data_IF_002494602418
#
_entry.id   IF_002494602418
#
_cell.length_a   1.000
_cell.length_b   1.000
_cell.length_c   1.000
_cell.angle_alpha   90.00
_cell.angle_beta   90.00
_cell.angle_gamma   90.00
#
_symmetry.space_group_name_H-M   'P 1'
#
loop_
_entity.id
_entity.type
_entity.pdbx_description
1 polymer ?
#
# COMPACT_ATOMS: atom_id res chain seq x y z
N UNK A 1 -9.65 13.86 -11.83
CA UNK A 1 -7.95 13.04 -11.89
C UNK A 1 -7.05 14.22 -11.63
N UNK A 2 -7.28 15.89 -11.80
CA UNK A 2 -6.32 17.06 -11.39
C UNK A 2 -6.61 17.07 -9.65
N UNK A 3 -7.67 16.99 -8.94
CA UNK A 3 -7.66 17.06 -8.11
C UNK A 3 -6.88 16.43 -6.91
N UNK A 4 -6.97 15.29 -7.85
CA UNK A 4 -6.71 14.07 -6.87
C UNK A 4 -4.77 13.82 -7.22
N UNK A 5 -4.64 14.19 -8.52
CA UNK A 5 -3.30 14.20 -8.83
C UNK A 5 -2.53 15.62 -7.87
N UNK A 6 -3.19 16.69 -7.50
CA UNK A 6 -2.53 17.88 -6.92
C UNK A 6 -2.51 17.46 -5.28
N UNK A 7 -3.58 16.83 -4.94
CA UNK A 7 -3.81 16.40 -3.37
C UNK A 7 -2.53 15.08 -3.32
N UNK A 8 -2.27 14.45 -4.04
CA UNK A 8 -1.63 13.05 -3.78
C UNK A 8 -0.21 13.50 -3.82
N UNK A 9 0.30 14.70 -4.84
CA UNK A 9 1.28 15.60 -4.93
C UNK A 9 1.78 15.99 -3.43
N UNK A 10 0.55 16.98 -2.79
CA UNK A 10 0.93 17.35 -1.10
C UNK A 10 1.51 16.54 -0.32
N UNK A 11 0.77 15.11 -0.28
CA UNK A 11 0.75 14.22 0.55
C UNK A 11 2.46 13.57 -0.15
N UNK A 12 2.67 13.46 -1.16
CA UNK A 12 4.49 12.85 -1.30
C UNK A 12 5.03 13.90 -0.72
N UNK A 13 5.37 15.37 -1.19
CA UNK A 13 6.17 16.09 -0.50
C UNK A 13 5.95 16.02 1.26
N UNK A 14 5.04 15.65 2.35
CA UNK A 14 5.05 15.62 3.25
C UNK A 14 5.28 14.27 3.77
N UNK A 15 4.93 13.49 3.42
CA UNK A 15 5.72 11.87 3.50
C UNK A 15 7.41 11.78 3.47
N UNK A 16 7.87 12.89 2.19
CA UNK A 16 9.02 12.41 1.74
C UNK A 16 9.92 13.45 2.46
N UNK A 17 9.45 14.49 2.92
CA UNK A 17 9.99 15.11 3.87
C UNK A 17 10.46 14.57 5.02
N UNK A 18 9.27 14.14 5.80
CA UNK A 18 9.00 12.70 7.29
C UNK A 18 10.15 11.70 6.84
N UNK A 19 10.02 11.00 5.88
CA UNK A 19 10.99 9.83 5.80
C UNK A 19 12.40 10.14 5.56
N UNK A 20 12.83 11.16 4.38
CA UNK A 20 13.98 11.63 4.67
C UNK A 20 14.55 12.00 5.46
N UNK A 21 14.16 12.03 6.70
CA UNK A 21 14.58 12.02 8.19
C UNK A 21 14.80 11.46 8.97
N UNK A 22 14.64 9.96 8.27
CA UNK A 22 14.36 8.83 8.84
C UNK A 22 13.22 8.83 9.92
N UNK A 23 11.94 9.75 9.91
CA UNK A 23 11.18 9.55 10.74
C UNK A 23 10.04 8.58 10.25
N UNK A 24 9.57 7.93 10.52
CA UNK A 24 8.19 7.08 10.32
C UNK A 24 7.18 7.77 10.10
N UNK A 25 6.53 7.46 9.00
CA UNK A 25 5.83 8.56 8.57
C UNK A 25 4.22 7.65 8.42
N UNK A 26 3.44 8.21 9.34
CA UNK A 26 1.77 7.57 9.42
C UNK A 26 0.99 8.34 8.87
N UNK A 27 0.09 8.04 7.60
CA UNK A 27 -1.04 8.31 6.95
C UNK A 27 -2.29 8.17 7.05
N UNK A 28 -3.23 8.52 7.79
CA UNK A 28 -4.70 8.09 7.66
C UNK A 28 -5.08 9.12 6.30
N UNK A 29 -5.30 8.05 5.54
CA UNK A 29 -6.23 8.45 4.61
C UNK A 29 -7.46 8.38 4.43
N UNK A 30 -8.39 9.06 3.52
CA UNK A 30 -9.83 8.79 2.84
C UNK A 30 -9.54 7.82 2.15
N UNK A 31 -9.89 8.06 0.69
CA UNK A 31 -9.72 6.99 -0.07
C UNK A 31 -8.31 6.76 -0.52
N UNK A 32 -8.02 5.18 -1.08
CA UNK A 32 -6.96 4.21 -1.56
C UNK A 32 -6.10 5.42 -2.55
N UNK A 33 -6.68 6.74 -3.01
CA UNK A 33 -5.99 7.27 -3.94
C UNK A 33 -4.78 8.26 -3.52
N UNK A 34 -4.74 8.60 -2.00
CA UNK A 34 -3.56 8.91 -1.18
C UNK A 34 -2.35 8.31 -1.38
N UNK A 35 -2.53 6.90 -1.63
CA UNK A 35 -1.38 6.11 -1.36
C UNK A 35 -0.20 6.25 -2.70
N UNK A 36 -0.87 6.82 -3.80
CA UNK A 36 -0.19 7.39 -5.11
C UNK A 36 1.19 8.62 -4.48
N UNK A 37 0.98 9.54 -3.31
CA UNK A 37 1.60 10.24 -2.91
C UNK A 37 2.33 9.17 -1.77
N UNK A 38 2.48 8.68 -0.87
CA UNK A 38 2.83 8.31 0.02
C UNK A 38 3.91 6.83 -0.64
N UNK A 39 3.59 5.84 -1.28
CA UNK A 39 4.52 5.35 -1.80
C UNK A 39 5.39 5.85 -2.76
N UNK A 40 5.78 6.60 -3.87
CA UNK A 40 6.21 7.43 -3.76
C UNK A 40 7.09 8.24 -3.21
N UNK A 41 6.65 9.12 -2.72
CA UNK A 41 7.56 9.70 -1.83
C UNK A 41 8.56 8.61 -0.20
N UNK A 42 7.71 7.81 -0.27
CA UNK A 42 8.63 6.60 0.63
C UNK A 42 9.59 6.12 -0.13
N UNK A 43 9.48 5.98 -1.56
CA UNK A 43 10.54 5.41 -2.71
C UNK A 43 11.74 6.37 -2.58
N UNK A 44 11.01 7.67 -3.07
CA UNK A 44 12.32 8.83 -3.58
C UNK A 44 12.90 8.82 -2.23
N UNK A 45 12.51 9.11 -1.17
CA UNK A 45 12.91 9.69 0.15
C UNK A 45 13.99 8.73 0.60
N UNK A 46 13.92 7.09 0.44
CA UNK A 46 14.83 6.16 0.60
C UNK A 46 16.08 6.23 -0.52
N UNK A 47 15.68 5.99 -1.49
CA UNK A 47 16.78 6.67 -2.84
C UNK A 47 17.69 7.45 -2.44
N UNK A 48 16.81 8.87 -2.26
CA UNK A 48 17.59 9.68 -1.62
C UNK A 48 18.71 9.74 -0.58
N UNK A 49 18.26 9.30 0.07
CA UNK A 49 19.27 9.26 1.58
C UNK A 49 20.21 8.14 1.26
N UNK A 50 19.79 7.42 0.22
CA UNK A 50 21.15 6.03 -0.54
C UNK A 50 22.28 6.57 -0.95
N UNK A 51 21.87 7.88 -1.98
CA UNK A 51 22.38 8.63 -2.91
C UNK A 51 23.58 9.36 -2.02
N UNK A 52 23.10 9.96 -0.60
CA UNK A 52 23.87 11.22 -0.15
C UNK A 52 24.99 9.92 1.02
N UNK A 53 24.81 8.83 1.53
CA UNK A 53 25.41 7.73 1.58
C UNK A 53 26.26 7.38 1.09
N UNK A 54 26.34 6.86 0.08
CA UNK A 54 27.78 6.54 -1.20
C UNK A 54 28.43 7.64 -1.57
N UNK A 55 28.09 8.50 -1.29
CA UNK A 55 29.02 9.92 -1.45
C UNK A 55 29.90 9.93 -0.21
N UNK A 56 29.79 9.29 0.42
CA UNK A 56 30.55 9.18 1.79
C UNK A 56 31.28 7.98 2.58
N UNK A 57 30.93 6.02 2.18
CA UNK A 57 31.01 5.09 2.20
C UNK A 57 31.15 4.06 1.37
N UNK A 58 31.69 2.95 1.20
CA UNK A 58 31.28 1.75 0.08
C UNK A 58 30.26 1.27 0.61
N UNK A 59 29.60 0.52 -0.76
CA UNK A 59 28.38 0.02 -0.85
C UNK A 59 28.00 -1.03 0.08
N UNK A 60 27.40 -0.88 1.11
CA UNK A 60 27.16 -1.99 1.89
C UNK A 60 25.65 -2.45 1.28
N UNK A 61 25.20 -3.92 0.98
CA UNK A 61 23.96 -4.56 0.21
C UNK A 61 23.00 -4.64 0.69
N UNK A 62 22.28 -3.75 1.30
CA UNK A 62 21.64 -3.23 2.02
C UNK A 62 20.11 -2.72 0.70
N UNK A 63 19.20 -3.62 0.29
CA UNK A 63 18.56 -3.28 -0.32
C UNK A 63 17.37 -2.24 -0.27
N UNK A 64 17.43 -1.13 -0.77
CA UNK A 64 17.35 0.23 -0.41
C UNK A 64 15.47 0.83 -1.26
N UNK A 65 15.22 -0.17 -2.18
CA UNK A 65 13.66 -0.05 -2.79
C UNK A 65 13.04 -0.93 -1.24
N UNK A 66 12.03 0.28 -1.13
CA UNK A 66 11.00 -0.35 -0.14
C UNK A 66 10.25 -1.55 -0.65
N UNK A 67 10.08 -2.53 0.19
CA UNK A 67 8.62 -3.49 0.01
C UNK A 67 7.77 -2.75 0.63
N UNK A 68 6.87 -3.02 -0.32
CA UNK A 68 5.05 -2.64 -0.20
C UNK A 68 4.32 -4.01 0.35
N UNK A 69 3.87 -3.99 1.50
CA UNK A 69 3.12 -4.65 2.22
C UNK A 69 1.33 -4.48 2.07
N UNK A 70 0.57 -4.74 1.22
CA UNK A 70 -0.83 -4.28 0.40
C UNK A 70 -1.42 -5.23 1.59
N UNK A 71 -2.17 -4.97 2.54
CA UNK A 71 -3.99 -5.43 3.03
C UNK A 71 -4.39 -4.79 2.06
N UNK A 72 -5.69 -4.79 1.55
CA UNK A 72 -6.99 -4.90 0.15
C UNK A 72 -7.25 -6.06 0.11
N UNK A 73 -8.85 -5.60 -0.21
CA UNK A 73 -9.63 -7.12 -1.03
C UNK A 73 -9.23 -6.97 -2.41
N UNK A 74 -8.85 -5.80 -2.80
CA UNK A 74 -8.99 -5.75 -4.46
C UNK A 74 -7.11 -5.24 -4.61
N UNK A 75 -6.59 -5.10 -5.98
CA UNK A 75 -5.75 -4.62 -6.06
C UNK A 75 -5.48 -3.38 -6.72
N UNK A 76 -5.95 -2.74 -7.12
CA UNK A 76 -6.17 -1.30 -7.77
C UNK A 76 -4.99 -1.07 -8.39
N UNK A 77 -5.07 -1.88 -9.33
CA UNK A 77 -4.06 -2.22 -10.32
C UNK A 77 -4.71 -1.79 -11.93
N UNK A 78 -6.25 -1.54 -11.52
CA UNK A 78 -6.87 -0.35 -13.29
C UNK A 78 -6.33 0.48 -13.55
N UNK A 79 -6.14 0.85 -14.74
CA UNK A 79 -5.96 1.44 -15.63
C UNK A 79 -6.68 2.65 -16.37
N UNK A 80 -7.20 4.12 -16.53
CA UNK A 80 -7.81 4.38 -17.23
C UNK A 80 -8.60 3.62 -18.27
N UNK A 81 -7.99 3.19 -19.19
CA UNK A 81 -8.43 2.27 -20.18
C UNK A 81 -9.22 0.67 -20.06
N UNK A 82 -8.97 0.24 -18.77
CA UNK A 82 -8.76 -1.45 -18.06
C UNK A 82 -10.30 -1.20 -17.20
N UNK A 83 -10.24 0.01 -16.29
CA UNK A 83 -11.30 0.56 -15.47
C UNK A 83 -12.83 0.28 -16.13
N UNK A 84 -13.71 -0.56 -15.22
CA UNK A 84 -15.14 -0.76 -15.34
C UNK A 84 -15.67 0.59 -15.06
N UNK A 85 -15.60 1.05 -14.11
CA UNK A 85 -16.10 2.31 -13.46
C UNK A 85 -15.68 3.55 -13.76
N UNK A 86 -14.20 4.08 -13.88
CA UNK A 86 -13.81 5.37 -14.06
C UNK A 86 -13.29 5.69 -12.87
N UNK A 87 -13.54 4.89 -11.46
CA UNK A 87 -13.39 5.76 -10.43
C UNK A 87 -11.27 5.72 -10.27
N UNK A 88 -10.68 6.13 -10.25
CA UNK A 88 -9.42 6.19 -9.69
C UNK A 88 -9.13 5.50 -8.69
N UNK A 89 -9.99 5.76 -7.26
CA UNK A 89 -9.76 4.45 -6.48
C UNK A 89 -9.30 3.30 -6.66
N UNK A 90 -9.82 2.28 -7.78
CA UNK A 90 -9.03 0.86 -8.36
C UNK A 90 -8.31 1.76 -8.97
N UNK A 91 -7.59 2.63 -9.25
CA UNK A 91 -6.27 2.57 -9.57
C UNK A 91 -4.92 2.93 -9.01
N UNK A 92 -4.68 3.28 -8.06
CA UNK A 92 -3.78 3.86 -6.99
C UNK A 92 -2.14 3.33 -7.47
N UNK A 93 -2.39 2.37 -7.53
CA UNK A 93 -1.14 1.08 -7.84
C UNK A 93 -0.59 1.31 -9.13
N UNK A 94 -1.74 1.43 -10.24
CA UNK A 94 -1.42 1.77 -11.66
C UNK A 94 -0.24 2.86 -11.59
N UNK A 95 -0.78 3.98 -10.95
CA UNK A 95 0.00 5.28 -10.91
C UNK A 95 1.22 5.02 -10.55
N UNK A 96 1.08 4.49 -9.24
CA UNK A 96 2.44 4.36 -8.50
C UNK A 96 3.12 3.25 -8.79
N UNK A 97 3.18 2.44 -9.59
CA UNK A 97 3.95 1.57 -10.62
C UNK A 97 4.76 1.76 -11.66
N UNK A 98 3.30 2.48 -12.64
CA UNK A 98 3.38 3.28 -14.00
C UNK A 98 2.91 1.89 -15.19
N UNK A 99 2.23 1.90 -14.08
CA UNK A 99 0.82 0.19 -15.12
C UNK A 99 0.41 1.00 -16.01
N UNK A 100 -0.13 2.23 -15.26
CA UNK A 100 -1.34 3.35 -16.29
C UNK A 100 -0.72 4.11 -17.15
N UNK A 101 0.70 3.81 -17.53
CA UNK A 101 1.38 4.32 -18.48
C UNK A 101 1.43 5.35 -19.15
N UNK A 102 0.61 5.94 -20.47
CA UNK A 102 0.60 7.73 -20.86
C UNK A 102 -0.09 8.02 -20.07
N UNK A 103 -0.77 7.64 -19.08
CA UNK A 103 -1.19 8.51 -17.60
C UNK A 103 -0.55 8.94 -16.42
N UNK A 104 0.76 8.36 -16.82
CA UNK A 104 2.17 8.48 -16.36
C UNK A 104 2.85 9.32 -16.70
N UNK A 105 3.14 9.13 -18.30
CA UNK A 105 4.18 9.70 -18.59
C UNK A 105 3.83 10.64 -19.98
N UNK A 106 3.03 11.01 -19.55
CA UNK A 106 2.67 12.62 -19.90
C UNK A 106 3.57 13.92 -19.53
N UNK A 107 4.47 13.79 -20.29
CA UNK A 107 5.20 15.21 -19.67
C UNK A 107 5.08 16.77 -20.19
N UNK A 108 3.82 16.85 -20.40
CA UNK A 108 2.78 17.95 -20.87
C UNK A 108 3.11 18.66 -19.42
N UNK A 109 3.93 19.70 -19.07
CA UNK A 109 3.43 20.48 -17.82
C UNK A 109 2.10 20.50 -17.43
N UNK A 110 1.57 20.36 -16.58
CA UNK A 110 0.35 20.53 -16.18
C UNK A 110 -0.60 19.21 -15.52
N UNK A 111 -0.24 18.34 -17.12
CA UNK A 111 -0.36 16.29 -16.50
C UNK A 111 -0.60 16.15 -15.43
N UNK A 112 -2.32 15.54 -14.91
CA UNK A 112 -1.99 14.70 -13.91
C UNK A 112 -0.93 13.87 -13.81
N UNK A 113 -0.69 13.90 -12.63
CA UNK A 113 0.73 13.03 -11.99
C UNK A 113 1.57 12.75 -13.21
N UNK A 114 1.75 13.85 -13.76
CA UNK A 114 3.33 14.11 -14.48
C UNK A 114 4.14 14.26 -13.54
N UNK A 115 4.33 14.54 -12.16
CA UNK A 115 5.35 14.83 -11.34
C UNK A 115 5.68 13.70 -10.81
N UNK A 116 5.01 12.56 -11.03
CA UNK A 116 5.57 11.04 -11.03
C UNK A 116 6.75 10.38 -11.78
N UNK A 117 8.23 10.75 -11.29
CA UNK A 117 9.02 10.33 -11.61
C UNK A 117 9.52 8.78 -11.86
N UNK A 118 10.47 8.23 -13.00
CA UNK A 118 10.39 6.68 -13.27
C UNK A 118 11.11 6.58 -11.97
N UNK A 119 11.77 6.57 -11.37
CA UNK A 119 12.87 6.52 -10.37
C UNK A 119 12.22 6.26 -9.38
N UNK A 120 10.93 6.97 -8.81
CA UNK A 120 10.20 6.53 -7.61
C UNK A 120 9.09 5.90 -7.78
N UNK A 121 9.20 5.04 -8.90
CA UNK A 121 7.88 4.12 -8.76
C UNK A 121 8.15 2.94 -7.54
N UNK A 122 7.05 2.44 -7.70
CA UNK A 122 7.18 0.84 -6.98
C UNK A 122 7.33 -0.03 -7.94
N UNK A 123 8.53 -0.80 -7.42
CA UNK A 123 8.80 -1.68 -8.30
C UNK A 123 8.03 -3.26 -7.96
N UNK A 124 7.66 -3.96 -9.02
CA UNK A 124 6.83 -4.78 -8.56
C UNK A 124 6.71 -6.26 -7.96
N UNK A 125 8.02 -6.34 -8.15
CA UNK A 125 8.88 -7.63 -7.13
C UNK A 125 8.94 -6.83 -5.74
N UNK A 126 8.89 -5.44 -5.25
CA UNK A 126 8.67 -5.51 -3.72
C UNK A 126 6.50 -5.22 -3.67
N UNK A 127 6.12 -5.36 -4.14
CA UNK A 127 4.16 -5.40 -3.73
C UNK A 127 4.45 -6.96 -3.53
N UNK A 128 3.92 -7.10 -2.07
CA UNK A 128 3.17 -8.04 -1.88
C UNK A 128 1.83 -7.99 -1.71
N UNK A 129 0.62 -8.57 -1.81
CA UNK A 129 -0.75 -8.27 -1.38
C UNK A 129 -1.11 -9.54 -0.43
N UNK A 130 -1.94 -9.21 0.14
CA UNK A 130 -2.49 -10.12 1.25
C UNK A 130 -3.92 -9.61 1.84
N UNK A 131 -4.76 -11.02 1.07
CA UNK A 131 -6.16 -10.55 1.57
C UNK A 131 -7.27 -10.19 0.45
N UNK A 132 -6.46 -10.01 -0.73
CA UNK A 132 -7.10 -10.03 -2.09
C UNK A 132 -8.21 -10.66 -2.38
N UNK A 133 -9.22 -10.70 -2.69
CA UNK A 133 -10.16 -11.59 -3.45
C UNK A 133 -11.34 -11.21 -4.05
N UNK A 134 -11.21 -9.92 -4.37
CA UNK A 134 -12.29 -9.32 -5.24
C UNK A 134 -11.07 -8.21 -6.27
N UNK A 135 -11.05 -9.21 -7.72
CA UNK A 135 -9.90 -9.02 -8.76
C UNK A 135 -10.39 -8.94 -10.34
N UNK A 136 -10.40 -7.69 -10.85
CA UNK A 136 -10.81 -7.48 -12.05
C UNK A 136 -9.74 -8.27 -13.32
N UNK A 137 -10.27 -8.67 -14.23
CA UNK A 137 -9.37 -9.90 -15.22
C UNK A 137 -8.37 -8.76 -15.75
N UNK A 138 -8.43 -7.88 -15.95
CA UNK A 138 -7.48 -6.80 -16.61
C UNK A 138 -5.67 -6.44 -15.82
N UNK A 139 -7.09 -6.59 -14.18
CA UNK A 139 -5.46 -6.67 -12.77
C UNK A 139 -4.67 -7.89 -12.71
N UNK A 140 -5.57 -9.33 -13.18
CA UNK A 140 -4.80 -10.59 -13.22
C UNK A 140 -3.54 -10.47 -14.06
N UNK A 141 -3.95 -10.18 -15.27
CA UNK A 141 -2.57 -10.15 -16.56
C UNK A 141 -1.81 -9.06 -15.93
N UNK A 142 -1.67 -8.01 -15.81
CA UNK A 142 -0.95 -6.99 -14.80
C UNK A 142 -0.32 -7.99 -13.69
N UNK A 143 -0.67 -8.90 -12.79
CA UNK A 143 0.18 -9.50 -11.79
C UNK A 143 0.74 -10.61 -12.33
N UNK A 144 0.10 -11.07 -13.57
CA UNK A 144 1.09 -12.48 -14.01
C UNK A 144 1.60 -11.87 -14.92
N UNK A 145 1.87 -10.98 -15.44
CA UNK A 145 3.19 -10.31 -16.80
C UNK A 145 4.02 -10.01 -15.25
N UNK A 146 4.04 -9.09 -14.35
CA UNK A 146 5.01 -8.59 -13.59
C UNK A 146 5.44 -9.58 -12.15
N UNK A 147 4.84 -10.90 -11.99
CA UNK A 147 4.86 -11.78 -11.21
C UNK A 147 4.83 -11.16 -9.80
N UNK A 148 4.06 -10.36 -9.78
CA UNK A 148 3.68 -9.71 -8.03
C UNK A 148 3.44 -10.73 -7.55
N UNK A 149 3.44 -10.94 -6.37
CA UNK A 149 3.12 -11.51 -4.84
C UNK A 149 1.81 -10.75 -4.54
N UNK A 150 1.07 -11.98 -5.09
CA UNK A 150 -0.26 -11.83 -4.29
C UNK A 150 -1.04 -13.35 -3.39
N UNK A 151 -1.22 -12.82 -2.07
CA UNK A 151 -1.58 -14.19 -1.45
C UNK A 151 -3.40 -13.92 -0.79
N UNK A 152 -4.46 -14.12 -1.64
CA UNK A 152 -5.53 -14.48 -1.65
C UNK A 152 -5.98 -14.94 -0.27
N UNK A 153 -7.31 -14.79 -0.80
CA UNK A 153 -8.24 -15.52 1.48
C UNK A 153 -8.16 -16.58 0.77
N UNK A 154 -7.89 -17.44 -0.54
CA UNK A 154 -7.76 -19.15 -0.18
C UNK A 154 -6.19 -19.88 -0.07
N UNK A 155 -5.45 -18.45 -0.55
CA UNK A 155 -4.25 -19.01 0.54
C UNK A 155 -3.97 -18.49 1.72
N UNK A 156 -4.67 -17.78 2.10
CA UNK A 156 -4.78 -17.43 4.01
C UNK A 156 -5.21 -18.44 4.64
N UNK A 157 -7.05 -18.93 3.94
CA UNK A 157 -7.41 -20.14 4.35
C UNK A 157 -7.20 -21.29 4.70
N UNK A 158 -5.90 -21.72 3.28
CA UNK A 158 -5.12 -22.91 3.58
C UNK A 158 -4.12 -23.02 3.91
N UNK A 159 -3.51 -21.78 4.75
CA UNK A 159 -1.67 -22.27 5.13
C UNK A 159 -2.16 -20.99 6.19
N UNK A 160 -3.10 -20.38 6.46
CA UNK A 160 -3.11 -19.38 8.03
C UNK A 160 -1.86 -18.17 7.72
N UNK A 161 -2.24 -17.06 8.37
CA UNK A 161 -1.57 -15.96 7.93
C UNK A 161 -0.08 -15.59 8.34
N UNK A 162 0.29 -16.56 9.80
CA UNK A 162 1.63 -16.85 10.07
C UNK A 162 2.30 -17.24 8.84
N UNK A 163 2.00 -18.07 8.26
CA UNK A 163 3.15 -18.92 7.52
C UNK A 163 2.75 -18.26 6.26
N UNK A 164 2.16 -17.57 5.63
CA UNK A 164 1.95 -16.78 4.54
C UNK A 164 2.74 -15.13 5.28
N UNK A 165 3.10 -15.08 6.40
CA UNK A 165 3.90 -14.09 6.79
C UNK A 165 5.22 -14.52 6.88
N UNK A 166 5.88 -15.54 6.98
CA UNK A 166 7.03 -16.28 6.79
C UNK A 166 7.43 -16.39 5.50
N UNK A 167 6.99 -16.87 4.59
CA UNK A 167 6.83 -17.04 2.95
C UNK A 167 7.24 -15.19 2.75
N UNK A 168 6.13 -14.59 3.10
CA UNK A 168 6.53 -13.15 2.90
C UNK A 168 8.07 -12.54 3.11
N UNK A 169 8.28 -12.79 4.49
CA UNK A 169 9.58 -12.73 4.91
C UNK A 169 10.81 -13.29 4.28
N UNK A 170 10.75 -14.21 4.23
CA UNK A 170 11.90 -15.01 3.25
C UNK A 170 11.81 -14.74 2.04
N UNK A 171 10.82 -13.99 1.61
CA UNK A 171 11.18 -13.53 0.08
C UNK A 171 12.03 -12.30 0.06
N UNK A 172 11.05 -11.46 1.07
CA UNK A 172 11.54 -9.87 1.14
C UNK A 172 13.49 -10.07 1.74
N UNK A 173 13.05 -10.78 2.12
CA UNK A 173 15.07 -10.38 2.97
C UNK A 173 14.80 -9.52 4.57
N UNK A 174 15.66 -10.16 5.34
CA UNK A 174 15.60 -9.29 7.06
C UNK A 174 16.32 -8.04 7.04
N UNK A 175 16.41 -7.02 5.85
CA UNK A 175 16.91 -5.96 5.93
C UNK A 175 16.63 -4.68 5.12
N UNK A 176 14.84 -5.46 4.39
CA UNK A 176 13.92 -4.62 3.72
C UNK A 176 13.12 -3.63 4.21
N UNK A 177 13.19 -2.65 3.78
CA UNK A 177 11.87 -1.31 4.18
C UNK A 177 11.07 -1.82 3.74
N UNK A 178 10.59 -1.43 4.60
CA UNK A 178 8.70 -2.08 4.73
C UNK A 178 8.00 -0.50 4.98
N UNK A 179 6.54 -0.61 3.75
CA UNK A 179 6.25 0.20 3.74
C UNK A 179 4.91 -0.18 3.70
N UNK A 180 3.73 -0.20 4.76
CA UNK A 180 2.19 -0.92 5.45
C UNK A 180 1.23 -0.21 4.46
N UNK A 181 0.75 -0.81 3.68
CA UNK A 181 -0.48 0.17 2.85
C UNK A 181 -1.73 -0.51 3.47
N UNK A 182 -2.41 -0.15 4.09
CA UNK A 182 -3.83 -1.18 4.75
C UNK A 182 -5.19 -0.30 4.32
N UNK A 183 -5.82 -0.95 3.40
CA UNK A 183 -7.53 -0.77 3.38
C UNK A 183 -8.17 -1.40 4.06
N UNK A 184 -9.08 -0.80 4.83
CA UNK A 184 -9.62 -1.34 5.67
C UNK A 184 -10.46 -2.58 5.59
N UNK A 185 -10.86 -2.53 4.09
CA UNK A 185 -11.33 -3.54 3.06
C UNK A 185 -10.95 -4.36 2.89
N UNK A 186 -9.55 -4.91 3.54
CA UNK A 186 -8.79 -5.77 3.50
C UNK A 186 -9.79 -6.99 4.58
N UNK A 187 -10.32 -6.37 5.79
CA UNK A 187 -10.64 -7.27 6.75
C UNK A 187 -12.15 -7.46 6.49
N UNK A 188 -12.67 -8.69 6.88
CA UNK A 188 -13.99 -8.94 6.21
C UNK A 188 -15.13 -8.00 6.89
N UNK A 189 -16.20 -7.50 6.50
CA UNK A 189 -17.38 -6.53 6.72
C UNK A 189 -18.03 -6.51 7.82
N UNK A 190 -18.20 -8.03 9.02
CA UNK A 190 -18.00 -7.86 10.27
C UNK A 190 -17.23 -7.33 11.00
N UNK A 191 -16.33 -7.02 10.69
CA UNK A 191 -14.56 -6.12 11.55
C UNK A 191 -14.83 -4.79 10.85
N UNK A 192 -14.77 -4.58 9.93
CA UNK A 192 -14.78 -3.06 8.81
C UNK A 192 -15.96 -2.93 8.12
N UNK A 193 -17.29 -3.10 8.60
CA UNK A 193 -18.50 -2.63 7.52
C UNK A 193 -18.47 -1.22 7.02
N UNK A 194 -18.01 -0.29 7.65
CA UNK A 194 -17.27 1.64 7.16
C UNK A 194 -16.88 1.71 6.23
N UNK A 195 -16.68 0.86 5.27
CA UNK A 195 -16.05 1.14 3.81
C UNK A 195 -17.07 1.21 2.44
N UNK A 196 -16.40 2.01 1.88
CA UNK A 196 -17.11 2.29 0.43
C UNK A 196 -17.20 0.95 -0.17
N UNK A 197 -16.06 -0.30 -0.35
CA UNK A 197 -16.42 -1.00 -1.29
C UNK A 197 -16.14 -2.93 0.01
N UNK A 198 -17.07 -2.74 0.41
CA UNK A 198 -17.22 -4.15 1.38
C UNK A 198 -17.17 -5.49 0.63
N UNK A 199 -16.05 -6.42 0.73
CA UNK A 199 -16.07 -7.58 0.39
C UNK A 199 -16.49 -8.80 1.38
N UNK A 200 -16.78 -9.81 1.23
CA UNK A 200 -17.08 -10.77 1.89
C UNK A 200 -15.93 -11.57 1.83
N UNK A 201 -16.05 -12.24 3.16
CA UNK A 201 -14.86 -13.33 3.47
C UNK A 201 -13.77 -12.92 3.47
N UNK A 202 -13.28 -11.94 3.78
CA UNK A 202 -12.05 -11.33 4.54
C UNK A 202 -11.04 -11.21 5.71
N UNK A 203 -10.02 -11.07 5.84
CA UNK A 203 -9.15 -11.21 6.96
C UNK A 203 -10.11 -10.78 8.10
N UNK A 204 -9.48 -11.96 9.15
CA UNK A 204 -10.38 -11.80 10.59
C UNK A 204 -9.48 -10.44 11.13
N UNK A 205 -9.84 -9.55 11.94
CA UNK A 205 -9.23 -8.84 12.71
C UNK A 205 -7.93 -8.94 13.38
N UNK A 206 -7.97 -10.67 13.77
CA UNK A 206 -6.18 -11.07 14.19
C UNK A 206 -5.36 -11.42 13.11
N UNK A 207 -5.84 -11.73 11.53
CA UNK A 207 -4.75 -11.80 10.94
C UNK A 207 -4.36 -10.73 10.54
N UNK A 208 -5.60 -9.73 10.15
CA UNK A 208 -4.62 -8.40 10.29
C UNK A 208 -3.48 -7.59 11.15
N UNK A 209 -4.10 -8.04 12.18
CA UNK A 209 -2.90 -7.34 13.68
C UNK A 209 -1.77 -8.51 13.38
N UNK A 210 -2.10 -9.33 12.85
CA UNK A 210 -0.78 -10.61 12.92
C UNK A 210 0.35 -10.20 12.05
N UNK A 211 -0.32 -9.83 10.61
CA UNK A 211 0.45 -9.00 9.41
C UNK A 211 1.31 -7.53 9.97
N UNK A 212 0.10 -6.78 11.04
CA UNK A 212 0.73 -5.44 11.77
C UNK A 212 2.18 -6.02 12.52
N UNK A 213 1.70 -6.68 13.52
CA UNK A 213 2.88 -7.26 14.59
C UNK A 213 4.07 -8.06 14.05
N UNK A 214 3.99 -8.42 12.83
CA UNK A 214 4.86 -9.27 11.89
C UNK A 214 5.57 -8.28 11.10
N UNK A 215 5.05 -7.03 10.92
CA UNK A 215 5.87 -5.70 10.51
C UNK A 215 6.76 -5.12 11.23
N UNK A 216 6.14 -5.15 12.32
CA UNK A 216 6.98 -4.49 13.65
C UNK A 216 7.98 -4.84 14.10
N UNK A 217 7.88 -6.23 14.06
CA UNK A 217 8.71 -7.03 14.36
C UNK A 217 10.09 -7.52 13.86
N UNK A 218 10.16 -7.10 12.66
CA UNK A 218 10.62 -7.05 11.55
C UNK A 218 12.04 -5.40 11.66
N UNK A 219 11.64 -4.80 12.49
CA UNK A 219 12.30 -3.90 12.59
C UNK A 219 12.49 -2.63 11.35
N UNK A 220 11.93 -3.05 10.31
CA UNK A 220 11.87 -2.02 9.06
C UNK A 220 11.09 -1.61 8.44
N UNK A 221 9.55 -1.41 9.17
CA UNK A 221 9.03 -0.52 9.01
C UNK A 221 9.11 0.57 8.94
N UNK A 222 9.00 1.55 7.20
CA UNK A 222 9.00 3.01 7.54
C UNK A 222 8.19 4.16 6.99
N UNK A 223 6.73 3.44 6.82
CA UNK A 223 5.92 4.05 6.49
C UNK A 223 4.27 2.98 6.80
N UNK A 224 3.44 4.00 7.20
CA UNK A 224 1.89 3.00 7.38
C UNK A 224 0.77 3.97 6.79
N UNK A 225 -0.25 3.34 5.91
CA UNK A 225 -1.13 4.13 4.91
C UNK A 225 -2.19 3.56 5.98
N UNK A 226 -3.16 4.14 5.96
CA UNK A 226 -4.52 3.51 6.45
C UNK A 226 -5.86 4.02 6.00
N UNK A 227 -5.79 3.53 4.82
CA UNK A 227 -7.73 4.28 3.78
C UNK A 227 -8.52 3.38 4.01
N UNK A 228 -9.30 3.97 3.42
CA UNK A 228 -11.17 3.42 3.03
C UNK A 228 -12.11 3.65 4.51
N UNK A 229 -11.37 3.73 5.35
CA UNK A 229 -12.45 4.49 6.64
C UNK A 229 -13.66 5.43 5.97
N UNK A 230 -15.02 5.08 5.74
CA UNK A 230 -15.46 5.70 5.37
C UNK A 230 -17.08 5.90 6.69
N UNK A 231 -17.02 6.87 7.19
CA UNK A 231 -18.33 6.93 8.16
C UNK A 231 -19.66 7.40 7.58
N UNK A 232 -19.72 7.45 6.47
CA UNK A 232 -20.97 7.49 5.81
C UNK A 232 -22.15 6.64 5.21
N UNK A 233 -21.01 4.97 4.82
CA UNK A 233 -22.02 4.00 4.68
C UNK A 233 -22.19 3.34 5.41
N UNK A 234 -22.32 3.20 6.78
CA UNK A 234 -22.41 2.38 7.63
C UNK A 234 -23.60 2.96 9.15
N UNK A 235 -23.92 2.40 9.91
CA UNK A 235 -24.45 3.39 10.96
C UNK A 235 -23.39 3.55 11.70
N UNK A 236 -23.73 4.25 13.03
CA UNK A 236 -22.81 4.57 14.48
C UNK A 236 -22.18 3.10 14.96
N UNK A 237 -22.71 2.44 14.68
CA UNK A 237 -22.06 1.28 15.35
C UNK A 237 -20.87 0.92 14.65
N UNK A 238 -20.96 0.96 13.24
CA UNK A 238 -20.47 -0.03 12.03
C UNK A 238 -19.33 1.17 12.32
N UNK A 239 -19.59 2.09 11.88
CA UNK A 239 -18.27 3.61 12.19
C UNK A 239 -17.23 2.69 13.15
N UNK A 240 -18.08 2.79 14.86
CA UNK A 240 -16.95 2.63 15.82
C UNK A 240 -16.29 1.38 15.44
N UNK A 241 -16.72 0.43 14.89
CA UNK A 241 -16.47 -1.17 14.43
C UNK A 241 -15.05 -0.92 13.77
N UNK A 242 -15.11 -0.09 12.31
CA UNK A 242 -13.99 0.21 11.64
C UNK A 242 -12.98 1.02 11.85
N UNK A 243 -13.49 2.18 13.19
CA UNK A 243 -12.63 3.12 12.92
C UNK A 243 -11.43 2.28 14.51
N UNK A 244 -12.02 1.54 15.63
CA UNK A 244 -11.59 0.40 16.61
C UNK A 244 -10.55 -0.89 15.63
N UNK A 245 -10.81 -1.32 14.73
CA UNK A 245 -10.25 -1.95 13.86
C UNK A 245 -9.08 -1.38 13.40
N UNK A 246 -9.18 -0.13 12.51
CA UNK A 246 -8.39 0.51 12.16
C UNK A 246 -7.01 0.72 13.04
N UNK A 247 -7.53 1.04 13.98
CA UNK A 247 -6.93 1.87 15.08
C UNK A 247 -6.00 0.72 16.15
N UNK A 248 -6.30 -0.98 15.82
CA UNK A 248 -5.84 -1.60 16.56
C UNK A 248 -4.96 -1.93 15.73
N UNK A 249 -4.94 -2.03 14.09
CA UNK A 249 -4.00 -2.21 13.27
C UNK A 249 -2.80 -1.42 12.91
N UNK A 250 -3.13 -0.19 13.23
CA UNK A 250 -2.10 1.09 13.85
C UNK A 250 -1.63 0.82 14.88
N UNK A 251 -1.92 0.61 16.27
CA UNK A 251 -0.75 0.52 17.63
C UNK A 251 -0.47 -1.83 17.09
N UNK A 252 -0.68 -2.26 16.52
CA UNK A 252 0.01 -3.48 16.46
C UNK A 252 1.35 -3.36 15.37
N UNK A 253 1.16 -2.21 14.52
CA UNK A 253 2.23 -2.06 13.57
C UNK A 253 3.46 -0.82 14.30
N UNK A 254 2.74 -0.25 15.26
CA UNK A 254 3.84 1.35 15.77
C UNK A 254 4.17 0.70 17.15
N UNK A 255 3.71 -0.34 18.05
CA UNK A 255 3.82 -0.53 19.27
C UNK A 255 2.99 -2.31 19.96
N UNK A 256 3.28 -2.53 21.01
CA UNK A 256 3.09 -3.61 21.92
C UNK A 256 1.40 -3.80 21.82
N UNK A 257 1.15 -4.48 21.09
CA UNK A 257 -0.12 -5.86 21.40
C UNK A 257 0.50 -7.06 20.48
#
# INVERSE_FOLDING_TARGET
PKTISTTAHRIFHQVHAHTLHGRLALTLGGCHTSTIGTLTATTAALQQTQNQRHQHSPPIHSTTTPAVIILDAHLALNTPSTSPSGNLNGMPLAYATGVAGAATTDSTPDAPFSWIQQAWRVDFRRLVYIGTRDVDPPERDVVARHAIKVFGMEEVRRHGIEKIMDAVFAYLGPETPIHLSVNVDALDPRWAPGTGNPVEGGLSLEDGKCVARRVRDSGNLVAVDVVEVDPTVTDREGVERTVRAAAWLVRCALTEC
#
